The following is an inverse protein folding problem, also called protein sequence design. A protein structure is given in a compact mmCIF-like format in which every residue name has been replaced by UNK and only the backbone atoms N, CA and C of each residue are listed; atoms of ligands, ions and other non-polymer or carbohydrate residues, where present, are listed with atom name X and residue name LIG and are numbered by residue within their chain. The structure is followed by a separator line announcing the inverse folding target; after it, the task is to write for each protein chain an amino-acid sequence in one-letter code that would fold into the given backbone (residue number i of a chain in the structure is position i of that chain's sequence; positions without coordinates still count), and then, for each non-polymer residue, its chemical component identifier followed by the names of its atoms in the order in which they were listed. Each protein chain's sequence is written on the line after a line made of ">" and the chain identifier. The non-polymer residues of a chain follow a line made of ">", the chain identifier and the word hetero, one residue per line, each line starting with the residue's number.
data_IF_290647695051
#
_entry.id   IF_290647695051
#
_cell.length_a   1.000
_cell.length_b   1.000
_cell.length_c   1.000
_cell.angle_alpha   90.00
_cell.angle_beta   90.00
_cell.angle_gamma   90.00
#
_symmetry.space_group_name_H-M   'P 1'
#
loop_
_entity.id
_entity.type
_entity.pdbx_description
1 polymer ?
#
# COMPACT_ATOMS: atom_id res chain seq x y z
N UNK A 1 -23.82 48.13 16.57
CA UNK A 1 -24.75 47.44 16.90
C UNK A 1 -23.57 46.59 17.46
N UNK A 2 -23.89 46.62 18.95
CA UNK A 2 -23.64 45.43 19.34
C UNK A 2 -23.39 45.40 20.94
N UNK A 3 -24.99 45.55 21.82
CA UNK A 3 -24.99 45.90 23.02
C UNK A 3 -24.63 45.04 23.87
N UNK A 4 -23.81 44.74 24.83
CA UNK A 4 -23.18 44.35 26.29
C UNK A 4 -24.15 44.15 27.08
N UNK A 5 -24.45 43.42 27.90
CA UNK A 5 -25.23 42.99 29.12
C UNK A 5 -25.10 41.89 29.15
N UNK A 6 -24.68 41.15 30.53
CA UNK A 6 -24.56 41.39 31.51
C UNK A 6 -25.32 40.89 32.70
N UNK A 7 -24.78 39.48 32.92
CA UNK A 7 -24.92 38.93 33.84
C UNK A 7 -24.51 37.35 34.40
N UNK A 8 -23.46 37.32 35.73
CA UNK A 8 -23.41 36.01 36.04
C UNK A 8 -24.61 35.97 37.39
N UNK A 9 -24.52 34.65 37.42
CA UNK A 9 -25.13 34.04 38.51
C UNK A 9 -25.40 32.79 38.96
N UNK A 10 -24.37 32.67 40.29
CA UNK A 10 -23.76 32.02 40.89
C UNK A 10 -23.99 31.40 42.41
N UNK A 11 -24.02 30.46 42.63
CA UNK A 11 -24.85 29.29 43.92
C UNK A 11 -25.72 28.73 44.11
N UNK A 12 -25.51 27.54 44.97
CA UNK A 12 -25.16 26.92 45.46
C UNK A 12 -25.37 25.03 45.30
N UNK A 13 -24.97 24.23 45.63
CA UNK A 13 -25.16 23.02 45.56
C UNK A 13 -25.37 22.04 46.05
N UNK A 14 -26.41 21.92 45.95
CA UNK A 14 -28.01 20.99 46.42
C UNK A 14 -27.44 19.75 46.68
N UNK A 15 -27.22 18.74 47.47
CA UNK A 15 -26.94 17.77 47.82
C UNK A 15 -27.94 16.54 48.07
N UNK A 16 -27.98 15.67 47.21
CA UNK A 16 -29.25 14.62 47.77
C UNK A 16 -29.04 13.72 46.00
N UNK A 17 -28.42 12.36 46.38
CA UNK A 17 -27.87 11.21 45.83
C UNK A 17 -29.18 10.24 44.62
N UNK A 18 -28.85 10.18 43.45
CA UNK A 18 -29.25 8.97 43.32
C UNK A 18 -28.24 8.06 42.30
N UNK A 19 -27.95 6.79 42.33
CA UNK A 19 -27.09 5.87 41.37
C UNK A 19 -27.78 6.06 40.26
N UNK A 20 -26.33 6.43 38.50
CA UNK A 20 -26.61 5.66 37.69
C UNK A 20 -26.30 6.76 36.55
N UNK A 21 -25.16 5.66 35.15
CA UNK A 21 -25.19 6.37 33.91
C UNK A 21 -23.75 6.94 33.80
N UNK A 22 -22.80 6.71 33.86
CA UNK A 22 -21.26 7.22 33.29
C UNK A 22 -21.32 7.53 31.65
N UNK A 23 -21.00 8.58 31.57
CA UNK A 23 -20.42 9.27 30.08
C UNK A 23 -19.87 8.28 29.15
N UNK A 24 -20.37 8.26 27.91
CA UNK A 24 -19.93 8.08 26.68
C UNK A 24 -19.30 9.47 26.15
N UNK A 25 -17.96 9.93 26.14
CA UNK A 25 -17.54 10.73 25.40
C UNK A 25 -15.97 9.73 24.89
N UNK A 26 -16.01 9.61 23.82
CA UNK A 26 -14.70 9.49 22.85
C UNK A 26 -14.66 10.06 21.72
N UNK A 27 -14.64 10.92 21.50
CA UNK A 27 -12.82 11.81 21.03
C UNK A 27 -12.22 11.16 19.79
N UNK A 28 -12.64 11.38 18.77
CA UNK A 28 -11.91 11.52 17.42
C UNK A 28 -10.69 12.34 17.68
N UNK A 29 -9.22 11.43 17.72
CA UNK A 29 -8.14 12.36 17.32
C UNK A 29 -6.73 11.48 17.87
N UNK A 30 -6.08 10.73 16.85
CA UNK A 30 -4.58 11.03 17.28
C UNK A 30 -3.83 10.44 15.93
N UNK A 31 -3.42 11.32 15.20
CA UNK A 31 -2.73 11.79 14.35
C UNK A 31 -1.26 11.92 14.45
N UNK A 32 -0.18 11.77 14.45
CA UNK A 32 1.29 11.96 14.23
C UNK A 32 2.00 12.11 15.79
N UNK A 33 2.81 11.01 15.78
CA UNK A 33 4.51 11.22 16.97
C UNK A 33 4.89 10.14 17.70
N UNK A 34 5.37 8.83 17.19
CA UNK A 34 6.40 8.21 17.76
C UNK A 34 7.22 7.63 16.73
N UNK A 35 8.10 8.67 16.14
CA UNK A 35 9.90 8.32 15.58
C UNK A 35 10.80 8.42 16.85
N UNK A 36 11.47 6.67 16.59
CA UNK A 36 12.17 6.44 17.22
C UNK A 36 12.64 4.86 16.92
N UNK A 37 13.82 5.01 16.24
CA UNK A 37 14.92 3.71 15.87
C UNK A 37 14.00 2.23 15.28
N UNK A 38 14.53 1.75 14.84
CA UNK A 38 16.20 1.31 14.36
C UNK A 38 16.54 0.97 12.71
N UNK A 39 16.76 1.78 11.77
CA UNK A 39 18.14 1.73 11.30
C UNK A 39 18.94 0.84 12.12
N UNK A 40 19.58 -0.51 11.14
CA UNK A 40 21.07 -1.10 11.32
C UNK A 40 21.43 -1.32 10.03
N UNK A 41 22.03 -0.25 8.91
CA UNK A 41 23.02 -0.95 8.09
C UNK A 41 23.91 -2.07 8.81
N UNK A 42 24.10 -2.63 8.40
CA UNK A 42 25.26 -3.44 7.75
C UNK A 42 25.50 -3.57 6.50
N UNK A 43 26.47 -2.37 5.98
CA UNK A 43 27.83 -2.99 4.62
C UNK A 43 28.85 -3.12 4.96
N UNK A 44 29.36 -4.22 5.29
CA UNK A 44 31.10 -4.56 4.89
C UNK A 44 31.89 -4.56 6.36
N UNK A 45 32.74 -5.31 6.77
CA UNK A 45 34.30 -5.64 6.85
C UNK A 45 34.33 -7.37 6.68
N UNK A 46 35.73 -7.56 5.83
CA UNK A 46 35.90 -8.59 5.52
C UNK A 46 36.64 -9.85 6.37
N UNK A 47 35.75 -11.37 6.28
CA UNK A 47 36.95 -12.48 6.07
C UNK A 47 36.55 -13.55 6.63
N UNK A 48 36.31 -14.25 5.78
CA UNK A 48 35.60 -16.10 5.51
C UNK A 48 35.92 -17.07 6.80
N UNK A 49 35.18 -18.44 6.80
CA UNK A 49 34.24 -18.60 5.89
C UNK A 49 32.95 -19.30 6.85
N UNK A 50 32.34 -19.85 5.80
CA UNK A 50 31.51 -21.16 6.11
C UNK A 50 29.80 -20.81 7.65
N UNK A 51 28.97 -20.29 7.19
CA UNK A 51 27.75 -20.66 8.16
C UNK A 51 26.60 -20.78 7.03
N UNK A 52 25.68 -21.45 7.65
CA UNK A 52 24.29 -21.70 6.89
C UNK A 52 23.28 -20.54 6.82
N UNK A 53 22.47 -20.81 5.76
CA UNK A 53 21.61 -19.89 5.15
C UNK A 53 20.80 -19.54 6.10
N UNK A 54 21.30 -18.32 6.08
CA UNK A 54 19.74 -18.00 7.19
C UNK A 54 18.95 -17.38 6.86
N UNK A 55 17.82 -18.23 7.77
CA UNK A 55 16.09 -18.31 7.69
C UNK A 55 15.72 -16.98 6.82
N UNK A 56 14.94 -16.85 5.99
CA UNK A 56 14.30 -15.38 5.44
C UNK A 56 13.61 -14.71 6.71
N UNK A 57 13.88 -13.61 7.09
CA UNK A 57 13.42 -12.30 7.83
C UNK A 57 11.78 -12.65 8.07
N UNK A 58 11.31 -13.27 9.04
CA UNK A 58 9.75 -13.48 10.01
C UNK A 58 9.22 -11.96 9.24
N UNK A 59 8.62 -12.44 8.57
CA UNK A 59 7.71 -11.32 8.32
C UNK A 59 6.58 -10.70 9.34
N UNK A 60 6.48 -9.69 10.24
CA UNK A 60 5.66 -9.54 11.63
C UNK A 60 4.62 -9.88 11.44
N UNK A 61 4.14 -10.84 12.52
CA UNK A 61 2.88 -10.96 12.28
C UNK A 61 1.90 -10.09 13.33
N UNK A 62 2.61 -8.68 13.80
CA UNK A 62 1.93 -7.63 14.39
C UNK A 62 0.31 -7.00 14.00
N UNK A 63 0.83 -6.58 12.15
CA UNK A 63 -0.30 -6.12 11.35
C UNK A 63 -1.72 -6.82 11.68
N UNK A 64 -1.50 -7.98 11.32
CA UNK A 64 -2.93 -9.12 10.93
C UNK A 64 -3.05 -9.11 12.48
N UNK A 65 -2.53 -9.68 13.43
CA UNK A 65 -2.73 -9.93 14.71
C UNK A 65 -3.54 -8.39 15.21
N UNK A 66 -3.79 -7.55 14.92
CA UNK A 66 -4.79 -6.25 15.36
C UNK A 66 -5.75 -6.43 15.06
N UNK A 67 -5.85 -6.60 13.40
CA UNK A 67 -7.28 -6.56 12.63
C UNK A 67 -7.74 -7.81 12.99
N UNK A 68 -7.35 -8.85 13.36
CA UNK A 68 -8.23 -10.17 13.84
C UNK A 68 -8.64 -9.98 15.20
N UNK A 69 -8.37 -9.43 16.02
CA UNK A 69 -8.30 -8.71 17.31
C UNK A 69 -9.81 -7.96 17.36
N UNK A 70 -9.56 -6.88 16.31
CA UNK A 70 -10.94 -6.00 15.95
C UNK A 70 -11.97 -6.78 15.57
N UNK A 71 -11.88 -7.58 14.56
CA UNK A 71 -12.69 -8.35 13.85
C UNK A 71 -13.52 -9.27 14.98
N UNK A 72 -12.57 -9.58 16.03
CA UNK A 72 -13.28 -10.77 17.41
C UNK A 72 -14.28 -9.60 18.25
N UNK A 73 -13.69 -8.57 18.27
CA UNK A 73 -14.59 -7.80 19.46
C UNK A 73 -15.14 -7.32 18.97
N UNK A 74 -15.75 -6.88 17.41
CA UNK A 74 -16.80 -6.52 16.36
C UNK A 74 -17.60 -7.95 16.85
N UNK A 75 -17.22 -9.08 16.23
CA UNK A 75 -18.25 -10.17 16.47
C UNK A 75 -19.09 -10.58 18.21
N UNK A 76 -18.19 -9.98 19.11
CA UNK A 76 -18.78 -9.96 20.68
C UNK A 76 -19.78 -9.23 20.88
N UNK A 77 -19.42 -7.90 19.97
CA UNK A 77 -20.55 -7.07 20.07
C UNK A 77 -21.33 -7.09 19.48
N UNK A 78 -21.45 -7.89 18.41
CA UNK A 78 -23.10 -8.19 17.55
C UNK A 78 -23.33 -9.32 18.70
N UNK A 79 -23.12 -10.06 19.35
CA UNK A 79 -23.43 -11.31 20.05
C UNK A 79 -23.96 -10.64 21.04
N UNK A 80 -23.80 -9.54 22.33
CA UNK A 80 -24.33 -8.46 23.00
C UNK A 80 -25.08 -8.04 22.40
N UNK A 81 -25.56 -7.17 21.35
CA UNK A 81 -27.00 -6.71 20.67
C UNK A 81 -27.61 -7.37 20.17
N UNK A 82 -27.30 -8.64 20.07
CA UNK A 82 -28.40 -9.97 19.66
C UNK A 82 -29.11 -10.35 20.86
N UNK A 83 -28.36 -10.32 22.12
CA UNK A 83 -28.92 -10.45 23.68
C UNK A 83 -30.13 -9.84 23.83
N UNK A 84 -28.99 -8.14 23.50
CA UNK A 84 -30.17 -7.17 23.93
C UNK A 84 -31.43 -7.08 23.71
N UNK A 85 -31.26 -6.93 22.54
CA UNK A 85 -32.41 -6.91 21.30
C UNK A 85 -33.52 -8.55 21.67
N UNK A 86 -33.10 -9.38 21.99
CA UNK A 86 -33.79 -10.52 22.19
C UNK A 86 -34.35 -10.08 24.01
N UNK A 87 -34.34 -9.76 24.71
CA UNK A 87 -34.49 -8.78 25.84
C UNK A 87 -35.59 -7.88 26.08
N UNK A 88 -35.09 -6.84 24.86
CA UNK A 88 -36.06 -5.86 24.56
C UNK A 88 -37.49 -6.72 24.13
N UNK A 89 -37.37 -7.55 23.09
CA UNK A 89 -38.58 -7.66 22.43
C UNK A 89 -39.35 -8.97 23.64
N UNK A 90 -38.05 -9.71 24.63
CA UNK A 90 -39.35 -10.39 25.37
C UNK A 90 -40.06 -9.28 26.71
N UNK A 91 -39.49 -8.21 26.69
CA UNK A 91 -39.97 -6.88 27.66
C UNK A 91 -41.36 -6.46 26.87
N UNK A 92 -41.50 -6.27 25.64
CA UNK A 92 -42.25 -5.51 24.87
C UNK A 92 -42.84 -6.51 24.56
N UNK A 93 -43.50 -8.05 24.54
CA UNK A 93 -44.56 -9.28 25.03
C UNK A 93 -45.02 -8.79 26.60
N UNK A 94 -44.21 -8.79 27.24
CA UNK A 94 -44.56 -8.96 28.93
C UNK A 94 -45.42 -8.06 28.92
N UNK A 95 -44.96 -6.48 29.06
CA UNK A 95 -45.57 -4.95 28.75
C UNK A 95 -47.43 -5.36 27.88
N UNK A 96 -47.21 -5.81 26.26
CA UNK A 96 -48.39 -5.95 25.95
C UNK A 96 -49.29 -6.71 26.84
N UNK A 97 -48.79 -7.89 27.24
CA UNK A 97 -49.76 -8.60 28.01
C UNK A 97 -50.39 -8.17 29.54
N UNK A 98 -49.32 -7.31 29.64
CA UNK A 98 -49.86 -6.65 31.33
C UNK A 98 -50.55 -5.61 30.59
N UNK A 99 -50.57 -4.64 29.67
CA UNK A 99 -51.64 -3.57 28.71
C UNK A 99 -53.18 -3.94 29.21
N UNK A 100 -53.35 -5.96 28.30
CA UNK A 100 -54.42 -5.90 27.62
C UNK A 100 -55.00 -6.67 28.93
N UNK A 101 -54.35 -6.88 30.00
CA UNK A 101 -54.87 -7.55 31.62
C UNK A 101 -55.34 -6.81 32.41
N UNK A 102 -55.05 -5.40 32.30
CA UNK A 102 -55.60 -3.94 32.66
C UNK A 102 -56.65 -3.47 31.91
N UNK A 103 -56.46 -3.28 30.63
CA UNK A 103 -57.47 -3.20 30.27
C UNK A 103 -59.15 -3.95 30.20
N UNK A 104 -59.09 -5.13 30.50
CA UNK A 104 -60.00 -6.52 30.54
C UNK A 104 -60.30 -6.21 32.15
N UNK A 105 -59.12 -5.78 33.09
CA UNK A 105 -59.65 -5.34 35.04
C UNK A 105 -61.20 -4.25 34.83
N UNK A 106 -60.18 -3.31 33.96
CA UNK A 106 -60.85 -1.57 33.71
C UNK A 106 -62.21 -1.95 33.01
N UNK A 107 -62.65 -3.10 31.97
CA UNK A 107 -63.59 -3.48 31.81
C UNK A 107 -64.63 -4.10 32.43
N UNK A 108 -64.27 -4.32 33.20
CA UNK A 108 -65.12 -5.48 34.28
C UNK A 108 -65.77 -4.38 35.18
N UNK A 109 -64.57 -3.67 36.26
CA UNK A 109 -64.85 -2.79 36.93
C UNK A 109 -65.85 -2.00 36.30
N UNK A 110 -65.94 -1.36 35.44
CA UNK A 110 -66.96 -0.27 34.63
C UNK A 110 -68.12 -1.15 34.41
N UNK A 111 -68.09 -1.91 33.69
CA UNK A 111 -69.64 -3.00 33.70
C UNK A 111 -69.99 -3.40 35.34
N UNK A 112 -68.96 -3.47 35.82
CA UNK A 112 -70.11 -4.00 37.25
C UNK A 112 -70.23 -2.23 37.99
N UNK A 113 -70.13 -1.25 37.81
CA UNK A 113 -70.36 -0.20 38.38
C UNK A 113 -71.29 0.03 37.55
N UNK A 114 -71.90 -0.13 36.37
CA UNK A 114 -72.72 0.31 36.02
C UNK A 114 -74.28 -0.76 36.44
N UNK A 115 -73.91 -1.78 37.49
CA UNK A 115 -74.90 -2.69 37.58
C UNK A 115 -75.87 -2.60 38.87
N UNK A 116 -75.29 -1.66 39.65
CA UNK A 116 -74.58 -1.08 40.82
C UNK A 116 -76.61 -1.17 41.11
N UNK A 117 -77.29 -1.55 41.86
CA UNK A 117 -79.25 -1.35 42.58
C UNK A 117 -78.57 0.06 43.47
N UNK A 118 -80.00 0.39 43.63
CA UNK A 118 -80.57 1.61 44.41
C UNK A 118 -79.71 1.87 45.59
N UNK A 119 -79.06 3.03 45.43
CA UNK A 119 -78.01 4.11 46.56
C UNK A 119 -78.70 4.31 47.96
N UNK A 120 -78.15 2.85 48.76
CA UNK A 120 -77.43 3.29 50.20
C UNK A 120 -76.22 3.64 50.28
N UNK A 121 -75.98 3.98 52.01
CA UNK A 121 -74.88 4.59 51.84
C UNK A 121 -73.55 3.51 52.17
N UNK A 122 -74.11 2.75 52.25
CA UNK A 122 -73.24 1.41 51.86
C UNK A 122 -72.69 1.34 50.16
N UNK A 123 -73.54 1.33 49.38
CA UNK A 123 -73.64 1.47 47.99
C UNK A 123 -72.36 2.36 47.51
N UNK A 124 -72.52 3.85 48.43
CA UNK A 124 -72.39 4.83 48.13
C UNK A 124 -70.76 4.89 48.42
N UNK A 125 -70.13 4.41 49.36
CA UNK A 125 -69.19 4.18 49.83
C UNK A 125 -68.31 2.94 48.71
N UNK A 126 -69.36 1.97 48.50
CA UNK A 126 -68.62 0.82 47.43
C UNK A 126 -68.54 1.77 46.03
N UNK A 127 -69.18 3.11 45.70
CA UNK A 127 -69.33 3.38 43.97
C UNK A 127 -68.03 4.29 44.49
N UNK A 128 -67.66 5.19 45.54
CA UNK A 128 -66.63 5.92 45.72
C UNK A 128 -65.44 5.01 45.29
N UNK A 129 -65.30 3.47 45.92
CA UNK A 129 -63.84 3.21 45.88
C UNK A 129 -63.60 2.44 44.80
N UNK A 130 -64.98 2.11 43.86
CA UNK A 130 -64.48 1.70 42.76
C UNK A 130 -64.33 2.93 41.74
N UNK A 131 -65.02 4.22 41.67
CA UNK A 131 -64.24 5.27 40.53
C UNK A 131 -62.64 5.67 41.27
N UNK A 132 -62.32 5.69 42.35
CA UNK A 132 -60.69 5.54 42.88
C UNK A 132 -60.16 4.55 41.99
N UNK A 133 -60.33 3.31 41.95
CA UNK A 133 -59.59 2.56 41.73
C UNK A 133 -59.73 2.44 39.84
N UNK A 134 -60.79 2.90 39.26
CA UNK A 134 -60.92 3.52 38.07
C UNK A 134 -60.27 4.18 37.34
N UNK A 135 -59.94 5.31 38.09
CA UNK A 135 -58.67 6.33 37.95
C UNK A 135 -57.39 5.73 38.33
N UNK A 136 -57.51 4.88 39.38
CA UNK A 136 -55.86 4.32 39.54
C UNK A 136 -55.31 3.33 38.32
N UNK A 137 -56.25 2.38 37.61
CA UNK A 137 -56.18 1.86 36.49
C UNK A 137 -55.94 3.29 35.18
N UNK A 138 -56.74 3.20 35.08
CA UNK A 138 -56.60 4.61 34.32
C UNK A 138 -54.94 5.28 33.93
N UNK A 139 -54.50 5.73 35.34
CA UNK A 139 -53.36 6.16 35.25
C UNK A 139 -52.39 5.25 35.06
N UNK A 140 -52.17 3.49 35.69
CA UNK A 140 -51.25 2.70 35.25
C UNK A 140 -51.01 2.10 34.08
N UNK A 141 -52.71 2.28 33.25
CA UNK A 141 -52.63 2.22 31.98
C UNK A 141 -52.39 2.98 30.64
N UNK A 142 -51.69 4.45 31.21
CA UNK A 142 -51.40 5.73 30.66
C UNK A 142 -49.78 5.38 31.22
N UNK A 143 -49.26 4.96 31.99
CA UNK A 143 -47.72 4.97 32.26
C UNK A 143 -47.30 3.53 31.73
N UNK A 144 -48.05 2.42 32.04
CA UNK A 144 -48.00 1.24 30.69
C UNK A 144 -47.86 1.64 29.41
N UNK A 145 -48.49 2.29 28.36
CA UNK A 145 -48.47 2.60 27.48
C UNK A 145 -47.66 3.39 26.83
N UNK A 146 -47.12 4.14 27.78
CA UNK A 146 -45.68 5.29 27.69
C UNK A 146 -44.54 4.56 27.74
N UNK A 147 -44.55 3.49 28.72
CA UNK A 147 -43.32 2.52 28.47
C UNK A 147 -43.31 1.66 27.78
N UNK A 148 -44.65 1.03 26.63
CA UNK A 148 -44.60 0.23 25.62
C UNK A 148 -43.97 1.26 24.19
N UNK A 149 -44.08 2.29 24.70
CA UNK A 149 -44.23 3.15 23.47
C UNK A 149 -42.32 3.43 23.26
N UNK A 150 -41.71 3.69 24.68
CA UNK A 150 -40.36 3.61 24.77
C UNK A 150 -39.81 3.08 25.00
N UNK A 151 -40.05 1.42 24.43
CA UNK A 151 -39.87 -0.49 24.61
C UNK A 151 -39.61 -0.18 23.59
N UNK A 152 -40.59 0.04 22.68
CA UNK A 152 -40.51 -0.08 21.33
C UNK A 152 -39.63 0.83 20.05
N UNK A 153 -39.60 2.72 20.50
CA UNK A 153 -38.32 2.99 19.91
C UNK A 153 -36.98 2.57 20.72
N UNK A 154 -36.64 2.20 22.01
CA UNK A 154 -35.59 1.50 21.91
C UNK A 154 -35.06 -0.05 21.29
N UNK A 155 -35.92 -1.01 21.42
CA UNK A 155 -35.75 -1.98 20.07
C UNK A 155 -35.91 -1.39 18.71
N UNK A 156 -36.37 -0.23 18.15
CA UNK A 156 -36.23 0.21 16.70
C UNK A 156 -34.96 0.59 16.77
N UNK A 157 -34.29 1.31 17.46
CA UNK A 157 -32.80 1.98 17.55
C UNK A 157 -31.93 0.85 18.16
N UNK A 158 -32.20 -0.22 18.66
CA UNK A 158 -31.19 -1.42 18.58
C UNK A 158 -31.36 -2.12 17.77
N UNK A 159 -32.32 -2.43 16.71
CA UNK A 159 -32.31 -2.88 15.60
C UNK A 159 -31.58 -2.52 14.49
N UNK A 160 -31.66 -1.22 14.28
CA UNK A 160 -30.90 -0.40 13.45
C UNK A 160 -29.11 -0.13 14.06
N UNK A 161 -28.82 -0.07 14.97
CA UNK A 161 -27.79 -0.41 15.39
C UNK A 161 -27.04 -1.50 15.19
N UNK A 162 -27.64 -2.50 15.41
CA UNK A 162 -27.31 -3.84 15.04
C UNK A 162 -27.44 -4.70 13.23
N UNK A 163 -28.17 -3.67 12.78
CA UNK A 163 -27.91 -3.50 11.14
C UNK A 163 -26.44 -2.98 10.59
N UNK A 164 -26.32 -2.06 11.57
CA UNK A 164 -24.77 -1.28 11.05
C UNK A 164 -23.80 -1.99 11.56
N UNK A 165 -23.74 -2.51 12.46
CA UNK A 165 -22.53 -3.16 13.54
C UNK A 165 -22.32 -4.44 12.18
N UNK A 166 -23.69 -4.99 11.93
CA UNK A 166 -23.28 -6.23 10.90
C UNK A 166 -22.99 -5.81 9.26
N UNK A 167 -23.30 -4.60 9.36
CA UNK A 167 -22.82 -4.30 7.81
C UNK A 167 -21.31 -3.90 7.66
N UNK A 168 -20.05 -3.17 9.06
CA UNK A 168 -19.42 -3.16 9.25
C UNK A 168 -18.82 -4.50 9.78
N UNK A 169 -18.69 -5.39 10.18
CA UNK A 169 -18.20 -6.45 10.22
C UNK A 169 -18.34 -7.04 9.12
N UNK A 170 -19.16 -7.19 8.16
CA UNK A 170 -19.14 -7.84 6.94
C UNK A 170 -17.80 -6.92 5.77
N UNK A 171 -17.97 -5.41 6.39
CA UNK A 171 -16.89 -4.78 5.25
C UNK A 171 -15.50 -5.50 5.87
N UNK A 172 -15.32 -5.37 7.44
CA UNK A 172 -13.81 -5.52 8.00
C UNK A 172 -14.01 -7.04 7.70
N UNK A 173 -14.83 -8.16 7.47
CA UNK A 173 -14.35 -9.68 6.36
C UNK A 173 -13.62 -9.39 5.08
N UNK A 174 -14.07 -8.91 4.59
CA UNK A 174 -14.03 -8.31 3.24
C UNK A 174 -12.70 -7.40 2.94
N UNK A 175 -12.13 -6.91 3.72
CA UNK A 175 -10.67 -6.17 3.71
C UNK A 175 -9.70 -6.97 4.08
N UNK A 176 -10.06 -8.41 5.22
CA UNK A 176 -9.10 -9.47 5.69
C UNK A 176 -9.03 -10.14 4.82
N UNK A 177 -10.27 -10.42 3.88
CA UNK A 177 -9.67 -11.52 3.03
C UNK A 177 -9.06 -11.16 2.16
N UNK A 178 -8.86 -9.32 1.68
CA UNK A 178 -8.35 -8.99 0.03
C UNK A 178 -7.11 -8.71 1.16
N UNK A 179 -6.62 -8.26 2.20
CA UNK A 179 -5.05 -8.07 2.56
C UNK A 179 -4.80 -9.64 2.70
N UNK A 180 -5.62 -10.71 3.28
CA UNK A 180 -4.75 -12.04 2.67
C UNK A 180 -4.83 -12.61 1.45
N UNK A 181 -4.87 -12.15 0.53
CA UNK A 181 -4.76 -12.44 -0.87
C UNK A 181 -3.82 -11.66 -1.07
N UNK A 182 -3.71 -10.39 -0.79
CA UNK A 182 -2.34 -9.46 -1.08
C UNK A 182 -1.01 -10.08 -0.71
N UNK A 183 -1.00 -10.32 0.63
CA UNK A 183 0.13 -10.52 1.08
C UNK A 183 0.91 -11.89 0.65
N UNK A 184 -0.23 -12.68 0.30
CA UNK A 184 0.31 -14.24 -0.43
C UNK A 184 0.37 -13.65 -2.09
N UNK A 185 0.48 -12.96 -2.80
CA UNK A 185 1.05 -12.37 -3.49
C UNK A 185 2.01 -11.27 -3.79
N UNK A 186 1.87 -10.82 -2.57
CA UNK A 186 3.50 -10.38 -2.28
C UNK A 186 4.84 -11.35 -1.88
N UNK A 187 4.20 -12.50 -0.93
CA UNK A 187 5.07 -13.15 -1.18
C UNK A 187 5.51 -14.31 -2.29
N UNK A 188 4.89 -14.94 -3.36
CA UNK A 188 4.88 -15.35 -4.11
C UNK A 188 5.93 -14.42 -5.09
N UNK A 189 6.07 -12.89 -5.15
CA UNK A 189 6.48 -11.78 -5.85
C UNK A 189 7.79 -12.18 -5.20
N UNK A 190 8.34 -12.17 -3.92
CA UNK A 190 8.96 -12.07 -3.37
C UNK A 190 10.12 -13.47 -3.24
N UNK A 191 9.36 -14.12 -3.96
CA UNK A 191 9.99 -15.58 -4.31
C UNK A 191 10.61 -15.47 -5.55
N UNK A 192 9.45 -15.23 -6.66
CA UNK A 192 10.21 -15.02 -7.57
C UNK A 192 11.47 -13.52 -8.06
N UNK A 193 11.40 -12.63 -6.69
CA UNK A 193 12.86 -11.61 -7.17
C UNK A 193 14.08 -12.34 -6.28
N UNK A 194 13.56 -13.78 -5.54
CA UNK A 194 14.87 -14.16 -5.10
C UNK A 194 15.55 -14.63 -6.04
N UNK A 195 14.64 -15.46 -6.71
CA UNK A 195 15.28 -16.49 -8.00
C UNK A 195 15.68 -15.85 -9.02
N UNK A 196 15.14 -14.27 -8.99
CA UNK A 196 16.12 -13.74 -10.27
C UNK A 196 17.39 -13.06 -9.67
N UNK A 197 17.41 -12.85 -8.06
CA UNK A 197 18.66 -12.44 -8.06
C UNK A 197 19.50 -13.13 -7.71
N UNK A 198 19.06 -14.48 -7.60
CA UNK A 198 19.95 -15.89 -7.98
C UNK A 198 20.70 -15.82 -9.15
N UNK A 199 20.05 -15.96 -9.76
CA UNK A 199 20.53 -15.65 -11.64
C UNK A 199 21.57 -15.18 -11.83
N UNK A 200 21.03 -13.51 -11.33
CA UNK A 200 21.67 -12.62 -11.84
C UNK A 200 22.89 -12.56 -10.92
N UNK A 201 23.62 -12.62 -10.18
CA UNK A 201 24.55 -13.23 -9.26
C UNK A 201 25.26 -14.46 -10.02
N UNK A 202 24.51 -15.66 -10.16
CA UNK A 202 25.54 -16.42 -11.53
C UNK A 202 25.89 -16.42 -12.39
N UNK A 203 25.04 -15.65 -12.94
CA UNK A 203 25.40 -14.54 -14.62
C UNK A 203 26.46 -13.90 -14.22
N UNK A 204 26.85 -13.56 -12.64
CA UNK A 204 28.17 -12.23 -13.00
C UNK A 204 29.05 -12.81 -12.62
N UNK A 205 28.62 -13.76 -11.90
CA UNK A 205 30.34 -14.80 -11.46
C UNK A 205 30.85 -15.61 -12.49
N UNK A 206 29.54 -16.01 -13.65
CA UNK A 206 29.96 -16.21 -14.81
C UNK A 206 30.89 -15.60 -16.14
N UNK A 207 30.40 -14.44 -15.89
CA UNK A 207 30.89 -13.61 -16.80
C UNK A 207 32.24 -12.62 -16.34
N UNK A 208 32.12 -13.01 -14.94
CA UNK A 208 33.53 -12.60 -13.96
C UNK A 208 34.97 -13.39 -14.62
N UNK A 209 34.14 -14.96 -14.25
CA UNK A 209 35.08 -16.14 -15.04
C UNK A 209 35.19 -15.76 -15.98
N UNK A 210 34.82 -15.44 -17.15
CA UNK A 210 34.98 -15.58 -18.68
C UNK A 210 35.45 -13.94 -18.88
N UNK A 211 36.15 -12.90 -18.32
CA UNK A 211 36.67 -12.03 -18.10
C UNK A 211 38.49 -12.17 -17.73
N UNK A 212 38.01 -13.01 -16.46
CA UNK A 212 39.64 -13.17 -16.30
C UNK A 212 40.51 -14.84 -17.20
N UNK A 213 39.05 -15.32 -17.93
CA UNK A 213 39.73 -16.36 -18.91
C UNK A 213 40.45 -15.33 -20.63
N UNK A 214 39.70 -14.34 -20.95
CA UNK A 214 39.83 -13.74 -21.78
C UNK A 214 41.44 -12.60 -21.29
N UNK A 215 41.26 -12.01 -20.31
CA UNK A 215 42.38 -11.97 -19.98
C UNK A 215 44.14 -12.45 -19.88
N UNK A 216 43.68 -13.75 -19.30
CA UNK A 216 44.80 -14.53 -19.69
C UNK A 216 45.09 -14.99 -21.03
N UNK A 217 44.08 -15.24 -21.64
CA UNK A 217 44.22 -14.93 -23.38
C UNK A 217 45.02 -14.20 -23.95
N UNK A 218 44.59 -12.80 -23.91
CA UNK A 218 45.17 -11.59 -24.24
C UNK A 218 46.55 -11.55 -23.71
N UNK A 219 47.31 -12.05 -22.33
CA UNK A 219 48.62 -11.87 -21.90
C UNK A 219 49.27 -13.07 -22.76
N UNK A 220 48.95 -14.25 -22.95
CA UNK A 220 49.24 -15.47 -23.76
C UNK A 220 49.70 -14.95 -25.07
N UNK A 221 48.91 -14.30 -26.23
CA UNK A 221 48.96 -13.98 -26.96
C UNK A 221 50.05 -12.56 -27.11
N UNK A 222 50.27 -11.84 -25.98
CA UNK A 222 51.20 -10.81 -25.98
C UNK A 222 52.52 -11.14 -26.30
N UNK A 223 52.47 -12.46 -25.31
CA UNK A 223 53.99 -13.03 -24.87
C UNK A 223 53.77 -13.56 -26.61
N UNK A 224 53.02 -14.39 -27.06
CA UNK A 224 53.74 -14.69 -28.03
C UNK A 224 54.55 -14.06 -29.47
N UNK A 225 53.10 -12.48 -29.41
CA UNK A 225 53.61 -11.56 -30.08
C UNK A 225 54.94 -10.81 -29.73
N UNK A 226 55.49 -11.05 -28.61
CA UNK A 226 56.34 -10.65 -28.09
C UNK A 226 57.92 -11.71 -28.57
N UNK A 227 57.29 -12.80 -28.62
CA UNK A 227 58.61 -13.83 -28.91
C UNK A 227 58.70 -13.73 -30.75
N UNK A 228 57.87 -13.45 -31.39
CA UNK A 228 57.59 -13.87 -32.78
C UNK A 228 58.29 -12.07 -33.26
N UNK A 229 58.22 -10.86 -32.18
CA UNK A 229 58.90 -9.84 -32.97
C UNK A 229 60.92 -10.35 -32.46
N UNK A 230 60.40 -11.10 -31.47
CA UNK A 230 62.07 -10.83 -31.27
C UNK A 230 62.94 -11.78 -32.57
N UNK A 231 61.98 -12.97 -32.80
CA UNK A 231 62.72 -13.10 -33.81
C UNK A 231 62.98 -12.72 -34.98
N UNK A 232 61.70 -11.96 -35.22
CA UNK A 232 62.01 -11.48 -37.13
C UNK A 232 63.25 -10.61 -36.75
N UNK A 233 63.54 -9.68 -35.34
CA UNK A 233 64.56 -8.95 -35.64
C UNK A 233 66.01 -9.78 -35.48
N UNK A 234 66.17 -10.82 -34.77
CA UNK A 234 67.18 -11.67 -34.71
C UNK A 234 67.25 -12.23 -36.05
N UNK A 235 66.40 -12.42 -36.88
CA UNK A 235 66.17 -12.68 -38.88
C UNK A 235 66.82 -11.85 -39.11
N UNK A 236 66.10 -10.41 -39.30
CA UNK A 236 66.37 -8.85 -39.92
C UNK A 236 67.92 -9.05 -39.58
N UNK A 237 68.56 -8.92 -37.89
CA UNK A 237 69.79 -8.70 -38.02
C UNK A 237 71.12 -9.65 -38.78
N UNK A 238 70.67 -11.04 -38.70
CA UNK A 238 71.40 -11.60 -39.24
C UNK A 238 71.47 -11.60 -41.04
N UNK A 239 69.78 -11.17 -41.53
CA UNK A 239 70.12 -10.74 -43.00
C UNK A 239 71.10 -9.06 -43.23
N UNK A 240 71.05 -8.67 -42.09
CA UNK A 240 72.19 -7.71 -42.33
C UNK A 240 73.32 -7.77 -42.17
N UNK A 241 73.91 -8.99 -41.50
CA UNK A 241 75.23 -9.50 -41.65
C UNK A 241 75.54 -10.26 -42.37
N UNK A 242 74.87 -10.84 -43.49
CA UNK A 242 75.30 -11.51 -45.14
C UNK A 242 75.51 -10.46 -46.09
N UNK A 243 76.71 -10.64 -46.85
CA UNK A 243 77.13 -9.82 -47.25
C UNK A 243 76.90 -9.07 -48.67
N UNK A 244 76.54 -7.78 -48.29
CA UNK A 244 75.91 -7.08 -50.24
C UNK A 244 76.52 -7.31 -50.74
N UNK A 245 75.77 -8.00 -52.13
CA UNK A 245 75.86 -7.63 -53.30
C UNK A 245 74.53 -6.46 -54.46
N UNK A 246 75.36 -5.39 -54.45
CA UNK A 246 74.36 -4.44 -55.01
C UNK A 246 73.09 -4.33 -55.44
N UNK A 247 72.31 -3.69 -55.64
CA UNK A 247 71.95 -3.13 -56.80
C UNK A 247 70.82 -1.69 -55.91
N UNK A 248 71.12 -0.81 -56.17
CA UNK A 248 70.37 0.42 -56.06
C UNK A 248 69.09 0.57 -56.39
N UNK A 249 67.55 1.06 -55.86
CA UNK A 249 67.17 2.08 -55.75
C UNK A 249 66.48 2.96 -57.10
N UNK A 250 65.11 2.96 -56.89
CA UNK A 250 64.36 4.00 -57.33
C UNK A 250 63.42 4.96 -56.67
N UNK A 251 63.04 6.15 -56.72
CA UNK A 251 62.63 7.27 -55.55
C UNK A 251 61.37 7.62 -56.03
N UNK A 252 60.48 8.42 -55.16
CA UNK A 252 59.48 9.53 -55.15
C UNK A 252 57.71 9.12 -55.72
N UNK A 253 56.99 9.21 -55.01
CA UNK A 253 55.78 10.29 -55.67
C UNK A 253 54.73 9.45 -56.00
N UNK A 254 53.68 8.90 -55.48
CA UNK A 254 52.37 10.28 -55.54
C UNK A 254 51.54 10.19 -54.55
N UNK A 255 50.37 11.27 -54.33
CA UNK A 255 49.58 11.12 -53.47
C UNK A 255 48.25 10.75 -53.39
N UNK A 256 47.21 11.23 -52.75
CA UNK A 256 46.38 10.41 -52.84
C UNK A 256 44.70 10.53 -52.77
N UNK A 257 43.74 9.42 -53.38
CA UNK A 257 42.27 9.60 -53.24
C UNK A 257 41.81 7.96 -53.00
N UNK A 258 40.68 7.12 -52.42
CA UNK A 258 39.34 8.12 -52.68
C UNK A 258 39.19 7.69 -51.38
N UNK A 259 37.69 8.93 -51.68
CA UNK A 259 36.48 9.02 -50.89
C UNK A 259 36.24 10.12 -49.73
N UNK A 260 35.69 10.67 -49.57
CA UNK A 260 34.98 11.67 -48.90
C UNK A 260 34.69 11.12 -47.25
N UNK A 261 35.19 11.80 -46.44
CA UNK A 261 34.91 11.13 -45.04
C UNK A 261 33.60 10.95 -44.72
N UNK A 262 33.27 9.82 -44.45
CA UNK A 262 31.65 9.58 -44.27
C UNK A 262 32.12 10.45 -42.58
N UNK A 263 31.23 10.93 -42.17
CA UNK A 263 31.56 11.90 -40.68
C UNK A 263 31.08 10.91 -39.59
N UNK A 264 31.62 9.75 -39.87
CA UNK A 264 31.82 8.75 -38.75
C UNK A 264 32.26 9.46 -37.52
N UNK A 265 32.14 10.00 -36.14
CA UNK A 265 32.75 10.18 -35.38
C UNK A 265 33.43 9.23 -34.69
N UNK A 266 34.55 9.53 -33.65
CA UNK A 266 35.66 8.28 -33.26
C UNK A 266 34.61 7.44 -32.45
N UNK A 267 34.70 6.01 -32.53
CA UNK A 267 34.07 5.58 -31.47
C UNK A 267 33.90 6.04 -30.04
N UNK A 268 32.59 5.87 -29.44
CA UNK A 268 31.99 6.82 -28.60
C UNK A 268 31.85 5.88 -27.29
N UNK A 269 32.45 6.38 -26.09
CA UNK A 269 32.78 5.26 -25.22
C UNK A 269 31.20 4.75 -24.58
N UNK A 270 30.92 4.11 -23.92
CA UNK A 270 29.54 3.20 -24.41
C UNK A 270 28.86 3.74 -22.78
N UNK A 271 29.78 3.85 -21.88
CA UNK A 271 28.76 4.77 -20.92
C UNK A 271 28.18 5.83 -21.21
N UNK A 272 29.24 7.12 -21.68
CA UNK A 272 28.47 8.21 -21.95
C UNK A 272 27.32 8.62 -22.80
N UNK A 273 27.42 7.34 -23.86
CA UNK A 273 26.39 6.89 -24.82
C UNK A 273 24.86 6.55 -23.81
N UNK A 274 25.03 5.53 -22.77
CA UNK A 274 24.38 5.56 -22.23
C UNK A 274 23.33 6.39 -21.50
N UNK A 275 24.42 7.14 -21.04
CA UNK A 275 23.94 7.92 -19.88
C UNK A 275 23.21 9.49 -20.49
N UNK A 276 23.40 9.52 -21.79
CA UNK A 276 23.06 10.58 -22.76
C UNK A 276 22.03 10.15 -23.38
N UNK A 277 21.67 9.39 -23.46
CA UNK A 277 20.32 8.35 -24.15
C UNK A 277 19.45 8.40 -22.57
N UNK A 278 19.49 8.09 -21.49
CA UNK A 278 18.89 7.95 -20.69
C UNK A 278 18.43 9.24 -20.28
N UNK A 279 19.08 10.66 -20.30
CA UNK A 279 19.02 11.89 -19.89
C UNK A 279 18.26 12.79 -21.31
N UNK A 280 18.23 12.20 -22.43
CA UNK A 280 17.57 12.45 -23.38
C UNK A 280 16.04 12.88 -23.44
N UNK A 281 15.67 13.76 -23.48
CA UNK A 281 13.68 13.74 -23.46
C UNK A 281 13.26 13.27 -24.67
N UNK A 282 12.17 12.47 -24.58
CA UNK A 282 11.33 11.59 -25.86
C UNK A 282 11.98 10.48 -25.91
N UNK A 283 13.03 9.84 -25.43
CA UNK A 283 13.65 8.46 -25.71
C UNK A 283 12.78 7.17 -24.91
N UNK A 284 11.84 7.82 -23.69
CA UNK A 284 11.48 6.91 -23.20
C UNK A 284 10.35 6.23 -23.72
N UNK A 285 9.34 6.99 -25.19
CA UNK A 285 8.34 5.45 -25.75
C UNK A 285 9.23 4.82 -26.53
N UNK A 286 10.83 4.78 -27.03
CA UNK A 286 11.37 3.74 -27.64
C UNK A 286 10.87 2.47 -26.41
N UNK A 287 10.81 1.52 -27.44
CA UNK A 287 11.33 0.10 -26.76
C UNK A 287 12.54 -0.52 -26.22
N UNK A 288 13.11 -1.65 -25.47
CA UNK A 288 14.65 -1.48 -25.42
C UNK A 288 15.01 -2.33 -26.54
N UNK A 289 14.56 -2.42 -27.29
CA UNK A 289 15.22 -3.08 -28.92
C UNK A 289 15.84 -1.73 -29.58
N UNK A 290 14.39 -1.36 -29.37
CA UNK A 290 15.31 0.27 -30.17
C UNK A 290 16.31 1.01 -29.61
N UNK A 291 16.41 0.73 -28.29
CA UNK A 291 17.27 2.19 -27.62
C UNK A 291 18.88 1.20 -27.65
N UNK A 292 18.63 -0.09 -27.77
CA UNK A 292 19.73 -0.87 -27.62
C UNK A 292 20.60 -0.38 -29.52
N UNK A 293 19.50 -0.63 -30.09
CA UNK A 293 19.99 -0.14 -31.49
C UNK A 293 20.72 1.14 -31.39
N UNK A 294 20.11 1.83 -31.12
CA UNK A 294 20.46 3.53 -30.68
C UNK A 294 21.70 3.34 -30.42
N UNK A 295 21.57 2.93 -29.32
CA UNK A 295 23.08 2.55 -28.40
C UNK A 295 24.36 1.86 -29.30
N UNK A 296 24.19 1.15 -29.87
CA UNK A 296 24.90 0.40 -30.63
C UNK A 296 25.67 0.91 -32.03
N UNK A 297 24.41 1.78 -32.49
CA UNK A 297 25.29 2.61 -33.37
C UNK A 297 25.98 3.80 -33.58
N UNK A 298 25.23 4.53 -32.16
CA UNK A 298 26.15 6.08 -31.59
C UNK A 298 27.91 5.17 -31.29
N UNK A 299 27.56 4.41 -30.21
CA UNK A 299 28.86 3.43 -29.89
C UNK A 299 30.30 3.11 -31.13
N UNK A 300 29.36 2.45 -32.50
CA UNK A 300 30.05 2.73 -33.68
C UNK A 300 30.87 4.17 -34.14
N UNK A 301 30.60 5.16 -33.86
CA UNK A 301 30.54 6.24 -33.85
C UNK A 301 29.33 6.84 -35.06
N UNK A 302 28.22 6.55 -35.33
CA UNK A 302 27.24 6.88 -36.23
C UNK A 302 27.06 8.24 -35.73
N UNK A 303 26.49 9.53 -36.80
CA UNK A 303 26.06 10.22 -36.60
C UNK A 303 24.81 10.43 -35.58
N UNK A 304 24.74 11.49 -34.78
CA UNK A 304 23.44 11.17 -33.86
C UNK A 304 22.22 11.47 -34.71
N UNK A 305 22.18 12.28 -35.80
CA UNK A 305 21.17 12.17 -37.28
C UNK A 305 20.74 11.07 -37.72
N UNK A 306 21.85 10.47 -38.11
CA UNK A 306 21.74 9.06 -38.77
C UNK A 306 21.07 7.87 -38.19
N UNK A 307 21.44 7.99 -36.76
CA UNK A 307 21.31 7.26 -35.99
C UNK A 307 19.91 7.20 -35.08
N UNK A 308 19.12 8.58 -35.14
CA UNK A 308 17.89 8.55 -34.72
C UNK A 308 16.88 8.83 -36.09
N UNK A 309 17.35 8.92 -37.30
CA UNK A 309 16.30 8.90 -38.40
C UNK A 309 16.06 7.42 -38.75
N UNK A 310 17.44 6.40 -38.04
CA UNK A 310 16.97 5.26 -38.48
C UNK A 310 15.86 4.28 -37.69
N UNK A 311 15.16 5.09 -36.76
CA UNK A 311 14.22 4.77 -35.45
C UNK A 311 12.88 6.27 -35.62
N UNK A 312 13.19 6.68 -35.42
CA UNK A 312 11.82 8.04 -35.60
C UNK A 312 12.00 8.08 -37.68
N UNK A 313 10.66 8.23 -37.52
CA UNK A 313 10.11 8.99 -38.91
C UNK A 313 10.19 10.16 -38.84
N UNK A 314 9.91 10.71 -37.27
CA UNK A 314 10.23 12.53 -37.40
C UNK A 314 11.19 12.78 -35.96
N UNK A 315 12.47 12.96 -36.35
CA UNK A 315 13.41 12.98 -35.12
C UNK A 315 12.48 14.54 -34.17
N UNK A 316 12.19 14.42 -32.61
CA UNK A 316 11.87 15.38 -31.78
C UNK A 316 13.27 16.17 -31.60
N UNK A 317 13.27 17.86 -32.21
CA UNK A 317 14.22 18.84 -32.23
C UNK A 317 15.31 18.93 -30.66
N UNK A 318 14.48 18.47 -29.80
CA UNK A 318 14.80 18.59 -28.30
C UNK A 318 15.96 17.58 -28.25
N UNK A 319 15.32 16.50 -28.72
CA UNK A 319 16.23 14.99 -28.20
C UNK A 319 17.53 15.04 -29.10
N UNK A 320 17.34 15.41 -30.31
CA UNK A 320 18.74 15.42 -31.45
C UNK A 320 19.71 16.98 -30.91
N UNK A 321 18.94 17.95 -30.32
CA UNK A 321 20.19 19.14 -29.66
C UNK A 321 20.85 18.20 -28.37
N UNK A 322 19.86 18.03 -27.43
CA UNK A 322 20.83 17.31 -26.63
C UNK A 322 21.63 16.18 -26.67
N UNK A 323 21.36 15.05 -27.23
CA UNK A 323 22.18 14.43 -27.62
C UNK A 323 23.40 14.95 -28.61
N UNK A 324 23.40 15.97 -29.09
CA UNK A 324 24.23 16.17 -29.84
C UNK A 324 25.23 16.90 -28.99
N UNK A 325 24.45 17.71 -27.95
CA UNK A 325 25.53 18.49 -26.66
C UNK A 325 25.76 17.49 -26.31
N UNK A 326 25.52 16.30 -25.52
CA UNK A 326 25.60 15.44 -24.36
C UNK A 326 27.11 14.52 -25.20
N UNK A 327 27.06 14.22 -26.33
CA UNK A 327 28.16 13.40 -27.39
C UNK A 327 28.66 14.25 -28.01
N UNK A 328 29.07 15.45 -27.70
CA UNK A 328 30.28 16.56 -28.01
C UNK A 328 30.25 15.93 -30.04
N UNK A 329 28.96 15.54 -30.58
CA UNK A 329 28.83 14.93 -32.03
C UNK A 329 29.34 16.64 -33.01
N UNK A 330 29.65 16.15 -33.83
CA UNK A 330 30.22 17.11 -34.97
C UNK A 330 28.80 17.14 -35.88
N UNK A 331 27.92 16.11 -35.89
CA UNK A 331 26.71 15.79 -36.64
C UNK A 331 25.90 14.93 -35.62
#
# INVERSE_FOLDING_TARGET
>A
MTSQWGRDGGGPPGRGGSAAGIIVTGVLALAVGLGAGYGVARFVSSEEPAQAPASPPAIPATRDGSLYKLYQETLRQREAAMRETGELRLKLVELQNHSGTLEAELRALKDASGAAPKPDAAAETLARSQRQRIEQLEGEMFDTRRVLDETRAALAKATRQREQAMKEAGDLKVRLTQLQSEASELETRNQDLALHARQAADKLTASEAEAAAATRERDRLKGELAAVKAERDALKAAQQQAPQGESEASDETDAPKPQVPDQSAAPRDRQAVADAIARAPGLKSLDFAERQKLADNLEKGACVTDALEDIFVRVPVLTLRSLIRDLDSPC
#
